data_IF_488618142992
#
_entry.id   IF_488618142992
#
_cell.length_a   1.000
_cell.length_b   1.000
_cell.length_c   1.000
_cell.angle_alpha   90.00
_cell.angle_beta   90.00
_cell.angle_gamma   90.00
#
_symmetry.space_group_name_H-M   'P 1'
#
loop_
_entity.id
_entity.type
_entity.pdbx_description
1 polymer ?
#
# COMPACT_ATOMS: atom_id res chain seq x y z
N UNK A 1 18.55 -8.47 -12.50
CA UNK A 1 17.52 -7.60 -11.59
C UNK A 1 16.47 -7.86 -11.83
N UNK A 2 15.56 -8.18 -10.33
CA UNK A 2 14.17 -7.95 -10.71
C UNK A 2 14.14 -6.89 -10.53
N UNK A 3 12.93 -6.40 -11.38
CA UNK A 3 12.53 -4.99 -11.54
C UNK A 3 10.91 -4.92 -10.77
N UNK A 4 10.97 -3.98 -9.95
CA UNK A 4 9.56 -3.42 -9.62
C UNK A 4 8.39 -3.28 -10.55
N UNK A 5 6.97 -3.97 -10.66
CA UNK A 5 6.37 -3.58 -11.30
C UNK A 5 5.54 -2.37 -11.33
N UNK A 6 4.94 -1.87 -12.39
CA UNK A 6 4.54 -0.42 -12.40
C UNK A 6 3.08 -0.62 -11.85
N UNK A 7 2.53 0.10 -11.20
CA UNK A 7 1.12 0.54 -10.68
C UNK A 7 0.29 1.65 -11.54
N UNK A 8 -0.66 1.27 -12.20
CA UNK A 8 -1.42 2.16 -13.39
C UNK A 8 -1.75 3.28 -12.02
N UNK A 9 -2.66 2.36 -11.28
CA UNK A 9 -3.66 3.10 -10.29
C UNK A 9 -4.08 2.49 -8.68
N UNK A 10 -3.81 2.91 -7.94
CA UNK A 10 -4.54 2.54 -6.38
C UNK A 10 -5.54 2.28 -6.57
N UNK A 11 -6.69 1.36 -6.03
CA UNK A 11 -8.45 1.08 -6.32
C UNK A 11 -8.45 1.67 -4.92
N UNK A 12 -9.43 2.80 -4.96
CA UNK A 12 -9.90 3.42 -3.43
C UNK A 12 -10.23 2.82 -2.61
N UNK A 13 -9.93 1.25 -2.15
CA UNK A 13 -10.58 -0.23 -1.09
C UNK A 13 -9.61 -0.27 -0.32
N UNK A 14 -9.64 0.10 0.54
CA UNK A 14 -8.36 -0.27 1.63
C UNK A 14 -9.44 -0.55 3.01
N UNK A 15 -9.01 -1.69 3.64
CA UNK A 15 -9.83 -1.74 4.67
C UNK A 15 -8.82 -2.61 5.61
N UNK A 16 -8.66 -2.49 6.96
CA UNK A 16 -8.25 -3.36 7.94
C UNK A 16 -9.32 -4.13 8.95
N UNK A 17 -8.59 -5.85 8.97
CA UNK A 17 -9.85 -6.55 9.43
C UNK A 17 -8.61 -7.39 10.29
N UNK A 18 -8.92 -7.26 12.23
CA UNK A 18 -7.95 -7.43 12.73
C UNK A 18 -6.50 -7.17 12.76
N UNK A 19 -5.88 -8.31 12.06
CA UNK A 19 -4.13 -8.56 12.02
C UNK A 19 -3.67 -8.26 9.99
N UNK A 20 -4.86 -7.69 9.84
CA UNK A 20 -4.56 -7.97 8.05
C UNK A 20 -5.11 -6.77 7.26
N UNK A 21 -4.48 -5.84 6.39
CA UNK A 21 -4.91 -4.67 5.54
C UNK A 21 -5.35 -5.61 4.31
N UNK A 22 -5.95 -4.97 3.53
CA UNK A 22 -6.48 -5.54 2.36
C UNK A 22 -6.43 -4.62 1.23
N UNK A 23 -5.86 -4.38 0.65
CA UNK A 23 -5.40 -3.50 -0.57
C UNK A 23 -5.99 -4.59 -2.10
N UNK A 24 -6.53 -3.35 -3.23
CA UNK A 24 -6.91 -3.42 -4.58
C UNK A 24 -5.97 -2.82 -5.40
N UNK A 25 -5.70 -2.78 -6.26
CA UNK A 25 -4.63 -2.17 -7.68
C UNK A 25 -4.56 -2.98 -8.70
N UNK A 26 -4.24 -2.07 -9.74
CA UNK A 26 -4.23 -2.26 -10.85
C UNK A 26 -3.16 -2.21 -11.95
N UNK A 27 -2.72 -3.17 -12.48
CA UNK A 27 -1.53 -2.82 -13.44
C UNK A 27 -2.08 -3.07 -14.80
N UNK A 28 -1.32 -1.81 -15.73
CA UNK A 28 -1.67 -1.72 -17.19
C UNK A 28 -0.40 -3.05 -17.78
N UNK A 29 -0.55 -3.65 -19.16
CA UNK A 29 -0.35 -4.04 -19.61
C UNK A 29 0.69 -5.41 -19.39
N UNK A 30 -0.46 -6.11 -18.64
CA UNK A 30 0.36 -7.41 -17.88
C UNK A 30 -1.08 -8.53 -17.92
N UNK A 31 -0.50 -9.91 -18.52
CA UNK A 31 -1.31 -10.66 -18.13
C UNK A 31 -1.86 -10.73 -16.48
N UNK A 32 -3.62 -11.89 -16.50
CA UNK A 32 -3.69 -11.81 -15.26
C UNK A 32 -3.04 -12.80 -14.13
N UNK A 33 -1.96 -13.98 -15.20
CA UNK A 33 -1.29 -15.07 -14.47
C UNK A 33 -0.12 -14.46 -14.45
N UNK A 34 0.09 -12.79 -14.43
CA UNK A 34 1.61 -12.27 -13.85
C UNK A 34 1.55 -13.01 -12.88
N UNK A 35 3.04 -13.09 -12.20
CA UNK A 35 3.43 -13.56 -11.26
C UNK A 35 3.96 -12.64 -10.18
N UNK A 36 3.16 -11.98 -9.47
CA UNK A 36 3.97 -10.97 -8.55
C UNK A 36 4.25 -11.09 -6.78
N UNK A 37 5.13 -10.53 -6.52
CA UNK A 37 5.48 -10.27 -5.24
C UNK A 37 4.71 -8.94 -4.48
N UNK A 38 4.14 -8.86 -3.44
CA UNK A 38 3.46 -7.34 -3.14
C UNK A 38 4.19 -7.34 -1.44
N UNK A 39 4.97 -5.97 -1.74
CA UNK A 39 5.70 -5.73 -0.55
C UNK A 39 5.18 -4.52 0.17
N UNK A 40 4.33 -4.30 1.11
CA UNK A 40 4.09 -3.62 2.17
C UNK A 40 5.15 -3.25 3.07
N UNK A 41 5.98 -2.04 2.97
CA UNK A 41 6.89 -1.12 3.59
C UNK A 41 6.16 -0.22 4.34
N UNK A 42 6.63 0.10 5.81
CA UNK A 42 6.73 1.14 6.27
C UNK A 42 7.50 1.33 7.64
N UNK A 43 8.19 2.25 7.89
CA UNK A 43 8.57 2.94 9.09
C UNK A 43 7.85 3.34 10.51
N UNK A 44 7.78 2.49 11.62
CA UNK A 44 7.03 2.55 12.67
C UNK A 44 7.45 3.80 13.42
N UNK A 45 8.62 4.09 13.24
CA UNK A 45 8.90 5.36 13.91
C UNK A 45 9.04 6.53 12.96
N UNK A 46 8.09 6.66 11.89
CA UNK A 46 7.85 7.66 11.32
C UNK A 46 6.52 8.86 12.23
N UNK A 47 7.17 9.84 12.14
CA UNK A 47 6.21 10.82 12.38
C UNK A 47 5.22 11.54 11.23
N UNK A 48 3.72 11.12 11.97
CA UNK A 48 2.67 11.86 11.13
C UNK A 48 2.92 12.67 9.70
N UNK A 49 2.62 13.18 8.65
CA UNK A 49 2.51 14.18 8.00
C UNK A 49 1.18 14.75 8.40
N UNK A 50 1.01 16.17 7.90
CA UNK A 50 -0.36 16.87 8.42
C UNK A 50 -0.39 17.02 6.65
N UNK A 51 -1.65 16.50 6.47
CA UNK A 51 -2.13 16.45 4.62
C UNK A 51 -3.41 17.04 4.69
N UNK A 52 -3.97 18.06 4.17
CA UNK A 52 -5.19 18.90 3.99
C UNK A 52 -5.57 18.81 5.56
N UNK A 53 -5.15 18.92 7.21
CA UNK A 53 -5.54 19.11 8.07
C UNK A 53 -5.63 17.47 8.71
N UNK A 54 -5.27 16.67 8.04
CA UNK A 54 -5.04 15.23 8.79
C UNK A 54 -4.01 14.77 8.89
N UNK A 55 -3.90 14.07 10.15
CA UNK A 55 -2.33 13.26 10.57
C UNK A 55 -2.43 11.82 9.67
N UNK A 56 -1.50 12.02 8.88
CA UNK A 56 -1.18 10.83 7.65
C UNK A 56 0.04 9.51 7.68
N UNK A 57 0.49 8.71 7.83
CA UNK A 57 1.47 7.68 8.20
C UNK A 57 1.54 7.03 6.26
N UNK A 58 2.73 7.27 5.54
CA UNK A 58 2.87 7.18 4.13
C UNK A 58 3.16 5.27 4.41
N UNK A 59 3.09 4.65 3.88
CA UNK A 59 3.47 3.73 3.71
C UNK A 59 3.55 3.35 2.70
N UNK A 60 4.74 2.55 2.12
CA UNK A 60 5.61 2.26 0.64
C UNK A 60 4.99 0.95 -0.23
N UNK A 61 4.30 0.88 -1.45
CA UNK A 61 3.80 -0.89 -2.03
C UNK A 61 4.67 -1.16 -2.76
N UNK A 62 5.80 -2.39 -2.67
CA UNK A 62 6.22 -2.09 -3.64
C UNK A 62 6.12 -3.94 -4.42
N UNK A 63 6.16 -3.71 -5.68
CA UNK A 63 5.57 -4.94 -6.80
C UNK A 63 6.70 -5.57 -7.56
N UNK A 64 7.17 -6.66 -7.08
CA UNK A 64 8.62 -7.41 -7.54
C UNK A 64 7.94 -8.67 -8.96
N UNK A 65 7.97 -8.34 -10.01
CA UNK A 65 7.79 -9.16 -10.71
C UNK A 65 8.37 -10.48 -11.22
N UNK A 66 7.94 -11.68 -10.49
CA UNK A 66 8.61 -12.95 -10.57
C UNK A 66 8.67 -13.45 -12.11
N UNK A 67 7.53 -13.58 -12.59
CA UNK A 67 7.06 -14.06 -14.35
C UNK A 67 6.34 -13.40 -14.75
N UNK A 68 6.10 -13.14 -15.98
CA UNK A 68 5.31 -12.62 -16.92
C UNK A 68 3.98 -13.11 -16.82
N UNK A 69 3.75 -14.10 -16.67
CA UNK A 69 2.43 -15.00 -16.98
C UNK A 69 2.33 -15.58 -18.54
N UNK A 70 1.76 -16.37 -18.93
CA UNK A 70 0.97 -16.59 -20.31
C UNK A 70 -0.22 -16.11 -20.83
N UNK A 71 -1.21 -15.79 -20.17
CA UNK A 71 -2.35 -14.89 -20.62
C UNK A 71 -2.36 -13.75 -21.01
N UNK A 72 -3.28 -13.33 -21.82
CA UNK A 72 -3.55 -11.99 -22.69
C UNK A 72 -3.58 -10.94 -21.85
N UNK A 73 -2.62 -10.43 -22.35
CA UNK A 73 -2.08 -8.87 -21.64
C UNK A 73 -2.97 -7.81 -22.14
N UNK A 74 -3.50 -7.23 -20.77
CA UNK A 74 -4.46 -6.01 -20.62
C UNK A 74 -4.38 -5.90 -19.59
N UNK A 75 -5.24 -5.01 -18.49
CA UNK A 75 -5.73 -4.20 -17.46
C UNK A 75 -6.15 -5.47 -16.72
N UNK A 76 -5.78 -5.41 -15.71
CA UNK A 76 -5.79 -6.30 -14.46
C UNK A 76 -5.71 -5.85 -13.34
N UNK A 77 -6.57 -6.40 -12.34
CA UNK A 77 -6.76 -5.69 -11.32
C UNK A 77 -6.30 -6.97 -10.24
N UNK A 78 -5.90 -6.52 -9.00
CA UNK A 78 -5.48 -7.80 -8.10
C UNK A 78 -5.81 -7.02 -6.64
N UNK A 79 -5.87 -8.32 -6.05
CA UNK A 79 -6.27 -8.03 -4.42
C UNK A 79 -5.30 -8.83 -3.71
N UNK A 80 -4.86 -8.33 -2.23
CA UNK A 80 -4.01 -9.20 -1.50
C UNK A 80 -4.37 -8.50 -0.34
N UNK A 81 -3.67 -9.35 1.03
CA UNK A 81 -3.81 -9.11 2.47
C UNK A 81 -2.56 -8.83 2.42
N UNK A 82 -2.21 -7.76 3.52
CA UNK A 82 -0.90 -7.69 4.68
C UNK A 82 -1.48 -7.70 5.67
N UNK A 83 0.00 -8.59 6.53
CA UNK A 83 -0.80 -8.30 8.17
C UNK A 83 0.49 -7.47 8.59
N UNK A 84 -0.72 -7.12 9.81
CA UNK A 84 -0.25 -5.89 10.25
C UNK A 84 0.24 -5.68 11.76
N UNK A 85 0.23 -6.82 11.90
CA UNK A 85 1.06 -7.24 13.42
C UNK A 85 1.56 -6.44 14.47
N UNK A 86 2.51 -6.16 14.70
CA UNK A 86 3.03 -5.50 16.19
C UNK A 86 3.35 -4.26 15.52
N UNK A 87 4.09 -3.82 14.41
CA UNK A 87 4.52 -2.43 13.77
C UNK A 87 3.35 -1.60 13.40
N UNK A 88 2.04 -2.44 12.91
CA UNK A 88 1.00 -1.16 12.53
C UNK A 88 0.51 -0.66 13.63
N UNK A 89 0.31 -1.95 15.09
CA UNK A 89 -0.16 -1.71 16.19
C UNK A 89 0.55 -0.42 16.86
N UNK A 90 1.67 -0.19 16.76
CA UNK A 90 2.86 0.94 16.82
C UNK A 90 1.91 2.66 16.72
N UNK A 91 1.45 2.29 15.33
CA UNK A 91 1.35 3.50 14.77
C UNK A 91 -0.67 4.01 15.41
N UNK A 92 -0.86 2.61 15.46
CA UNK A 92 -2.22 2.88 16.26
C UNK A 92 -2.33 3.73 17.53
N UNK A 93 -1.28 3.04 18.34
CA UNK A 93 -0.89 3.30 19.98
C UNK A 93 -1.01 5.02 19.70
N UNK A 94 -0.12 5.25 18.83
CA UNK A 94 0.35 6.88 18.78
C UNK A 94 -0.70 7.68 18.74
N UNK A 95 -1.74 6.90 17.37
CA UNK A 95 -3.14 7.83 17.11
C UNK A 95 -4.16 7.73 18.58
N UNK A 96 -3.62 6.87 19.33
CA UNK A 96 -4.44 6.58 20.02
C UNK A 96 -4.10 7.70 21.62
N UNK A 97 -2.80 7.50 21.76
CA UNK A 97 -2.27 8.82 22.40
C UNK A 97 -2.46 10.06 22.08
N UNK A 98 -2.79 10.49 20.53
CA UNK A 98 -3.06 11.84 19.88
C UNK A 98 -4.19 12.31 20.81
N UNK A 99 -5.09 11.15 21.18
CA UNK A 99 -6.64 11.34 20.76
C UNK A 99 -7.52 10.85 19.89
N UNK A 100 -7.14 10.48 19.01
CA UNK A 100 -7.45 9.87 17.79
C UNK A 100 -7.89 8.19 17.75
N UNK A 101 -9.32 8.43 17.21
CA UNK A 101 -9.71 6.91 17.10
C UNK A 101 -9.55 5.85 15.82
N UNK A 102 -8.87 7.22 14.94
CA UNK A 102 -8.98 6.45 13.64
C UNK A 102 -7.50 6.68 13.03
N UNK A 103 -7.08 5.53 12.25
CA UNK A 103 -5.66 5.50 11.20
C UNK A 103 -5.43 6.14 9.79
N UNK A 104 -5.11 7.49 10.06
CA UNK A 104 -4.76 7.64 8.01
C UNK A 104 -3.71 6.93 7.59
N UNK A 105 -4.12 6.33 6.70
CA UNK A 105 -2.64 5.75 5.78
C UNK A 105 -2.67 6.34 4.24
N UNK A 106 -1.99 6.33 3.61
CA UNK A 106 -1.48 6.49 2.45
C UNK A 106 -0.74 6.01 1.51
N UNK A 107 -0.87 5.33 0.58
CA UNK A 107 -0.02 4.47 -0.33
C UNK A 107 0.62 5.15 -1.32
N UNK A 108 1.90 4.90 -1.23
CA UNK A 108 2.91 5.16 -2.28
C UNK A 108 3.49 4.27 -2.89
N UNK A 109 3.62 4.80 -4.55
CA UNK A 109 3.79 3.23 -5.22
C UNK A 109 4.38 3.73 -6.54
N UNK A 110 5.13 2.82 -7.05
CA UNK A 110 6.33 3.56 -8.75
C UNK A 110 5.16 3.44 -9.62
N UNK A 111 4.64 4.53 -9.89
CA UNK A 111 3.83 4.95 -11.05
C UNK A 111 4.72 4.49 -12.36
N UNK A 112 5.90 4.88 -12.61
CA UNK A 112 6.62 4.72 -14.23
C UNK A 112 8.09 4.63 -14.05
N UNK A 113 8.45 4.27 -14.30
CA UNK A 113 10.45 4.11 -14.36
C UNK A 113 10.69 5.20 -16.03
N UNK A 114 12.00 5.74 -15.41
CA UNK A 114 12.51 6.63 -16.79
C UNK A 114 13.06 5.48 -17.61
N UNK A 115 13.35 6.02 -18.77
CA UNK A 115 13.72 4.97 -20.35
C UNK A 115 14.75 4.07 -19.55
N UNK A 116 15.96 4.42 -18.83
CA UNK A 116 16.81 3.29 -18.37
C UNK A 116 16.92 2.87 -17.35
N UNK A 117 15.34 2.61 -16.71
CA UNK A 117 15.16 2.14 -15.14
C UNK A 117 15.83 2.38 -13.87
N UNK A 118 16.94 3.63 -14.13
CA UNK A 118 17.39 4.32 -13.15
C UNK A 118 16.47 5.13 -11.63
N UNK A 119 15.61 6.04 -12.17
CA UNK A 119 14.87 6.21 -11.23
C UNK A 119 13.77 5.62 -11.67
N UNK A 120 12.60 6.00 -10.67
CA UNK A 120 11.02 5.90 -10.63
C UNK A 120 10.55 7.25 -10.45
N UNK A 121 9.22 7.63 -11.27
CA UNK A 121 7.80 8.39 -10.25
C UNK A 121 7.12 7.38 -9.63
N UNK A 122 7.27 7.99 -8.22
CA UNK A 122 6.37 7.65 -7.30
C UNK A 122 5.09 8.42 -7.28
N UNK A 123 3.88 7.37 -7.73
CA UNK A 123 2.57 8.14 -7.16
C UNK A 123 1.65 7.82 -5.79
N UNK A 124 0.61 8.48 -5.61
CA UNK A 124 0.36 8.40 -4.03
C UNK A 124 -1.12 8.35 -4.09
N UNK A 125 -1.65 7.37 -3.32
CA UNK A 125 -3.31 6.86 -3.03
C UNK A 125 -3.92 8.33 -2.53
N UNK A 126 -5.21 7.69 -2.58
CA UNK A 126 -6.13 8.91 -1.48
C UNK A 126 -5.37 8.67 -0.47
N UNK A 127 -6.34 9.18 0.61
CA UNK A 127 -5.68 9.07 2.06
C UNK A 127 -6.92 7.67 2.30
N UNK A 128 -6.48 6.87 3.19
CA UNK A 128 -7.31 5.92 3.61
C UNK A 128 -8.09 6.33 4.98
N UNK A 129 -8.85 5.68 5.35
CA UNK A 129 -9.26 6.49 7.28
C UNK A 129 -10.00 4.71 7.52
N UNK A 130 -8.96 4.37 9.27
CA UNK A 130 -9.29 3.24 9.31
C UNK A 130 -9.37 3.39 10.53
N UNK A 131 -10.32 2.38 11.42
CA UNK A 131 -11.28 2.63 13.01
C UNK A 131 -9.60 2.20 13.23
N UNK A 132 -9.53 2.66 14.84
CA UNK A 132 -8.55 1.71 15.18
C UNK A 132 -9.63 1.18 16.47
N UNK A 133 -9.74 -0.11 16.53
CA UNK A 133 -10.17 -0.95 17.34
C UNK A 133 -10.02 -1.16 18.69
N UNK A 134 -11.19 -0.83 19.41
CA UNK A 134 -10.16 -1.10 21.09
C UNK A 134 -10.56 -2.74 21.60
N UNK A 135 -9.18 -3.15 21.79
CA UNK A 135 -9.45 -4.14 22.64
C UNK A 135 -10.46 -4.38 23.67
N UNK A 136 -11.55 -5.37 23.24
CA UNK A 136 -12.31 -5.60 24.52
C UNK A 136 -12.13 -6.52 25.29
N UNK A 137 -11.76 -6.66 26.73
CA UNK A 137 -10.98 -7.61 27.75
C UNK A 137 -12.20 -8.52 27.94
#
# INVERSE_FOLDING_TARGET
AALDATLMFMTPYSFTLKNFMFLGSSHEKVAADQDNQYILQYNPSQEPQTVDGKRVYDFFLRVVKNADGKGVVGNNAFYYAFKTNGHFKTLQSRETAAGNETLNIRINYIKEFNKDTTAATWGKSQIFQTQILKETN
#
